data_IF_224110616050
#
_entry.id   IF_224110616050
#
_cell.length_a   1.000
_cell.length_b   1.000
_cell.length_c   1.000
_cell.angle_alpha   90.00
_cell.angle_beta   90.00
_cell.angle_gamma   90.00
#
_symmetry.space_group_name_H-M   'P 1'
#
loop_
_entity.id
_entity.type
_entity.pdbx_description
1 polymer ?
#
# COMPACT_ATOMS: atom_id res chain seq x y z
N UNK A 1 34.97 -101.28 -76.53
CA UNK A 1 34.02 -100.38 -75.63
C UNK A 1 34.58 -100.31 -73.94
N UNK A 2 34.50 -99.34 -73.52
CA UNK A 2 35.00 -97.91 -73.39
C UNK A 2 36.22 -97.36 -72.58
N UNK A 3 37.30 -97.37 -72.82
CA UNK A 3 37.93 -96.40 -71.97
C UNK A 3 38.13 -95.14 -72.34
N UNK A 4 38.00 -94.86 -74.23
CA UNK A 4 37.77 -93.40 -74.90
C UNK A 4 36.88 -91.99 -73.76
N UNK A 5 35.51 -92.71 -73.16
CA UNK A 5 34.63 -92.35 -72.61
C UNK A 5 34.95 -91.50 -71.02
N UNK A 6 35.69 -92.97 -70.67
CA UNK A 6 36.04 -92.27 -69.21
C UNK A 6 37.24 -91.51 -69.22
N UNK A 7 37.88 -90.82 -70.30
CA UNK A 7 38.91 -90.09 -70.41
C UNK A 7 38.81 -88.71 -70.92
N UNK A 8 37.42 -88.76 -71.62
CA UNK A 8 36.94 -87.43 -72.31
C UNK A 8 35.91 -86.77 -70.74
N UNK A 9 35.33 -88.00 -69.91
CA UNK A 9 35.05 -87.25 -68.98
C UNK A 9 35.89 -86.07 -67.77
N UNK A 10 37.01 -87.26 -67.49
CA UNK A 10 38.25 -86.80 -66.96
C UNK A 10 38.74 -85.34 -67.98
N UNK A 11 38.98 -85.59 -69.05
CA UNK A 11 39.45 -83.93 -69.34
C UNK A 11 38.28 -83.63 -69.65
N UNK A 12 37.36 -83.23 -69.72
CA UNK A 12 36.24 -82.20 -69.48
C UNK A 12 36.10 -81.73 -67.88
N UNK A 13 36.58 -82.53 -66.67
CA UNK A 13 36.49 -82.28 -65.50
C UNK A 13 37.77 -81.65 -65.36
N UNK A 14 39.02 -81.77 -65.84
CA UNK A 14 40.24 -80.98 -65.68
C UNK A 14 40.31 -79.45 -66.56
N UNK A 15 39.04 -80.02 -67.49
CA UNK A 15 38.56 -78.50 -68.19
C UNK A 15 37.92 -77.54 -67.67
N UNK A 16 37.29 -78.16 -66.64
CA UNK A 16 36.17 -77.59 -65.86
C UNK A 16 36.80 -76.52 -64.90
N UNK A 17 37.81 -77.46 -64.24
CA UNK A 17 38.00 -77.27 -63.07
C UNK A 17 39.57 -76.09 -63.48
N UNK A 18 39.94 -76.09 -64.75
CA UNK A 18 41.14 -75.05 -65.32
C UNK A 18 40.12 -73.99 -65.12
N UNK A 19 38.82 -74.08 -65.67
CA UNK A 19 38.03 -72.37 -66.06
C UNK A 19 37.34 -71.76 -64.51
N UNK A 20 37.50 -72.87 -63.56
CA UNK A 20 36.95 -72.47 -61.98
C UNK A 20 37.98 -71.85 -61.59
N UNK A 21 39.16 -72.47 -61.90
CA UNK A 21 40.61 -71.61 -61.39
C UNK A 21 40.96 -70.64 -61.65
N UNK A 22 40.74 -70.61 -63.63
CA UNK A 22 41.14 -69.26 -64.15
C UNK A 22 40.70 -68.01 -63.65
N UNK A 23 39.28 -68.34 -62.89
CA UNK A 23 38.52 -66.90 -62.53
C UNK A 23 39.17 -66.70 -61.31
N UNK A 24 39.35 -65.09 -61.37
CA UNK A 24 40.14 -64.57 -59.83
C UNK A 24 38.80 -64.56 -59.05
N UNK A 25 37.91 -64.96 -59.10
CA UNK A 25 36.33 -64.74 -58.23
C UNK A 25 36.03 -64.96 -56.98
N UNK A 26 37.13 -65.78 -56.43
CA UNK A 26 37.09 -66.25 -54.52
C UNK A 26 38.59 -64.83 -54.50
N UNK A 27 39.77 -64.83 -55.06
CA UNK A 27 40.65 -63.87 -54.66
C UNK A 27 40.25 -62.09 -54.53
N UNK A 28 39.16 -62.03 -55.52
CA UNK A 28 38.18 -60.73 -55.63
C UNK A 28 37.36 -60.34 -54.55
N UNK A 29 36.53 -62.28 -54.23
CA UNK A 29 35.79 -61.81 -52.83
C UNK A 29 36.56 -61.73 -51.65
N UNK A 30 37.55 -62.22 -51.33
CA UNK A 30 38.62 -62.33 -50.23
C UNK A 30 38.88 -60.78 -50.36
N UNK A 31 39.10 -60.33 -51.25
CA UNK A 31 39.96 -58.89 -51.34
C UNK A 31 38.87 -57.95 -50.97
N UNK A 32 37.38 -57.93 -51.13
CA UNK A 32 36.74 -57.14 -51.03
C UNK A 32 36.38 -57.23 -49.34
N UNK A 33 35.90 -58.58 -49.06
CA UNK A 33 35.70 -59.13 -47.46
C UNK A 33 37.25 -58.29 -46.98
N UNK A 34 38.25 -58.48 -47.41
CA UNK A 34 39.18 -57.21 -46.51
C UNK A 34 39.16 -56.19 -46.60
N UNK A 35 38.26 -55.53 -47.43
CA UNK A 35 38.53 -54.10 -47.51
C UNK A 35 37.24 -53.47 -46.49
N UNK A 36 35.98 -54.56 -46.74
CA UNK A 36 35.05 -53.95 -45.84
C UNK A 36 35.54 -54.54 -44.03
N UNK A 37 35.85 -55.59 -44.44
CA UNK A 37 36.78 -55.80 -42.25
C UNK A 37 37.85 -54.28 -42.29
N UNK A 38 38.60 -53.89 -42.99
CA UNK A 38 38.82 -52.51 -42.59
C UNK A 38 37.90 -51.29 -42.48
N UNK A 39 36.99 -51.42 -43.59
CA UNK A 39 36.12 -50.19 -43.21
C UNK A 39 35.10 -50.14 -42.18
N UNK A 40 34.97 -51.33 -41.66
CA UNK A 40 33.97 -51.43 -40.08
C UNK A 40 35.00 -51.41 -39.25
N UNK A 41 36.37 -51.83 -39.13
CA UNK A 41 37.70 -51.30 -38.05
C UNK A 41 38.05 -49.67 -37.88
N UNK A 42 38.05 -49.25 -38.98
CA UNK A 42 37.87 -47.84 -39.25
C UNK A 42 36.54 -47.16 -38.66
N UNK A 43 35.75 -47.84 -38.95
CA UNK A 43 34.26 -47.24 -38.14
C UNK A 43 34.44 -47.40 -37.20
N UNK A 44 34.38 -48.48 -35.80
CA UNK A 44 34.48 -48.73 -34.74
C UNK A 44 35.90 -47.97 -34.21
N UNK A 45 37.00 -47.76 -34.86
CA UNK A 45 37.96 -46.64 -33.76
C UNK A 45 37.71 -45.46 -34.00
N UNK A 46 36.85 -44.77 -34.60
CA UNK A 46 36.43 -43.52 -35.13
C UNK A 46 35.41 -43.46 -34.50
N UNK A 47 34.08 -44.55 -33.61
CA UNK A 47 33.14 -44.49 -33.13
C UNK A 47 33.84 -44.19 -31.78
N UNK A 48 34.80 -45.07 -31.51
CA UNK A 48 35.58 -45.21 -30.22
C UNK A 48 36.46 -43.84 -29.74
N UNK A 49 37.12 -43.36 -30.73
CA UNK A 49 37.42 -41.93 -30.35
C UNK A 49 36.30 -40.63 -29.67
N UNK A 50 35.52 -40.66 -31.09
CA UNK A 50 34.28 -40.06 -30.48
C UNK A 50 33.41 -40.19 -29.45
N UNK A 51 33.49 -41.24 -28.84
CA UNK A 51 32.60 -41.41 -27.64
C UNK A 51 33.62 -41.50 -26.20
N UNK A 52 35.63 -41.70 -26.70
CA UNK A 52 36.07 -41.17 -25.68
C UNK A 52 36.20 -39.50 -25.57
N UNK A 53 35.87 -38.57 -26.52
CA UNK A 53 35.64 -37.15 -26.59
C UNK A 53 34.40 -36.99 -25.50
N UNK A 54 33.36 -37.49 -26.13
CA UNK A 54 31.99 -37.33 -25.24
C UNK A 54 32.18 -37.25 -24.05
N UNK A 55 32.56 -38.84 -23.61
CA UNK A 55 32.51 -38.71 -22.36
C UNK A 55 33.24 -37.64 -21.41
N UNK A 56 34.74 -37.47 -22.08
CA UNK A 56 35.70 -36.00 -21.58
C UNK A 56 35.14 -35.06 -21.08
N UNK A 57 34.08 -35.17 -22.45
CA UNK A 57 33.11 -33.16 -21.81
C UNK A 57 32.36 -33.79 -20.95
N UNK A 58 31.52 -34.57 -21.13
CA UNK A 58 30.41 -34.66 -19.75
C UNK A 58 30.34 -34.95 -18.83
N UNK A 59 32.08 -35.55 -18.23
CA UNK A 59 32.84 -35.59 -16.81
C UNK A 59 33.07 -34.10 -16.56
N UNK A 60 33.33 -33.40 -17.62
CA UNK A 60 33.69 -31.90 -17.47
C UNK A 60 32.58 -30.86 -17.01
N UNK A 61 31.43 -31.47 -18.04
CA UNK A 61 30.56 -30.82 -17.57
C UNK A 61 29.50 -30.57 -16.36
N UNK A 62 29.98 -32.23 -15.77
CA UNK A 62 29.07 -32.70 -14.49
C UNK A 62 30.43 -32.11 -13.61
N UNK A 63 31.70 -32.28 -13.74
CA UNK A 63 31.92 -31.61 -12.41
C UNK A 63 32.35 -29.72 -12.34
N UNK A 64 31.83 -28.93 -13.89
CA UNK A 64 31.19 -27.84 -13.41
C UNK A 64 30.25 -27.25 -12.97
N UNK A 65 29.54 -28.50 -13.28
CA UNK A 65 27.83 -28.52 -12.11
C UNK A 65 27.81 -28.81 -10.86
N UNK A 66 28.88 -30.17 -10.35
CA UNK A 66 28.85 -29.55 -9.16
C UNK A 66 29.42 -29.04 -8.10
N UNK A 67 30.45 -27.97 -8.96
CA UNK A 67 30.80 -26.94 -8.37
C UNK A 67 29.78 -26.28 -8.08
N UNK A 68 29.08 -25.70 -9.00
CA UNK A 68 27.79 -24.58 -9.11
C UNK A 68 27.04 -25.04 -8.26
N UNK A 69 26.77 -26.38 -8.15
CA UNK A 69 25.38 -26.88 -7.11
C UNK A 69 26.06 -26.88 -5.68
N UNK A 70 27.49 -26.72 -5.11
CA UNK A 70 27.94 -26.66 -3.95
C UNK A 70 27.33 -25.13 -3.18
N UNK A 71 26.56 -25.13 -2.64
CA UNK A 71 26.90 -23.49 -2.56
C UNK A 71 28.18 -23.35 -1.60
N UNK A 72 28.54 -22.44 -2.29
CA UNK A 72 29.65 -21.50 -1.75
C UNK A 72 29.90 -21.43 -0.73
N UNK A 73 28.85 -20.84 0.16
CA UNK A 73 28.51 -20.78 1.82
C UNK A 73 28.22 -22.29 2.54
N UNK A 74 29.08 -22.06 4.26
CA UNK A 74 28.70 -22.71 4.31
C UNK A 74 27.30 -22.88 5.12
N UNK A 75 26.44 -24.15 5.65
CA UNK A 75 25.45 -24.09 6.20
C UNK A 75 24.91 -23.19 7.12
N UNK A 76 26.32 -23.34 8.25
CA UNK A 76 25.92 -22.01 8.98
C UNK A 76 25.87 -20.55 8.79
N UNK A 77 26.63 -20.03 7.91
CA UNK A 77 26.59 -18.69 7.18
C UNK A 77 25.23 -18.47 6.62
N UNK A 78 24.52 -19.76 5.28
CA UNK A 78 23.10 -19.53 5.42
C UNK A 78 22.13 -19.44 6.49
N UNK A 79 22.11 -19.71 7.29
CA UNK A 79 21.21 -19.69 8.34
C UNK A 79 21.63 -19.03 9.51
N UNK A 80 22.93 -17.90 9.69
CA UNK A 80 23.18 -16.62 10.00
C UNK A 80 22.54 -15.77 9.40
N UNK A 81 22.65 -15.85 7.73
CA UNK A 81 21.94 -14.87 7.36
C UNK A 81 20.18 -15.09 6.95
N UNK A 82 19.63 -15.62 7.10
CA UNK A 82 18.12 -16.39 7.02
C UNK A 82 17.94 -15.83 8.37
N UNK A 83 18.56 -16.17 9.70
CA UNK A 83 17.87 -15.15 11.12
C UNK A 83 18.08 -14.18 11.26
N UNK A 84 19.37 -13.37 10.58
CA UNK A 84 19.45 -11.70 9.86
C UNK A 84 18.35 -11.12 9.51
N UNK A 85 17.47 -11.88 8.56
CA UNK A 85 16.54 -11.12 7.47
C UNK A 85 15.33 -11.84 8.04
N UNK A 86 14.94 -12.26 9.05
CA UNK A 86 14.02 -12.99 9.72
C UNK A 86 13.92 -11.94 10.58
N UNK A 87 15.00 -11.41 11.67
CA UNK A 87 14.89 -10.84 12.50
C UNK A 87 14.88 -8.67 12.14
N UNK A 88 14.97 -8.73 10.68
CA UNK A 88 14.76 -7.47 10.36
C UNK A 88 13.18 -7.25 9.79
N UNK A 89 12.96 -8.61 9.38
CA UNK A 89 11.52 -8.23 9.05
C UNK A 89 10.37 -8.32 10.24
N UNK A 90 11.05 -8.91 11.28
CA UNK A 90 10.12 -8.90 12.44
C UNK A 90 10.11 -7.30 13.28
N UNK A 91 11.23 -6.71 13.22
CA UNK A 91 11.50 -5.32 13.25
C UNK A 91 10.54 -4.68 12.93
N UNK A 92 10.76 -5.12 11.41
CA UNK A 92 9.79 -4.03 10.11
C UNK A 92 8.39 -4.33 10.49
N UNK A 93 7.92 -5.13 10.84
CA UNK A 93 6.81 -5.58 10.76
C UNK A 93 6.11 -4.88 12.41
N UNK A 94 6.83 -5.00 13.83
CA UNK A 94 6.47 -4.69 15.06
C UNK A 94 6.47 -2.76 14.38
N UNK A 95 7.31 -2.01 13.76
CA UNK A 95 7.15 -0.39 13.28
C UNK A 95 6.24 -0.20 12.24
N UNK A 96 6.05 -0.88 11.86
CA UNK A 96 4.69 -1.03 10.74
C UNK A 96 3.27 -1.07 11.21
N UNK A 97 3.28 -1.75 12.81
CA UNK A 97 1.59 -1.84 13.77
C UNK A 97 1.97 -0.26 14.33
N UNK A 98 3.15 -0.36 14.61
CA UNK A 98 3.10 1.00 15.86
C UNK A 98 2.58 2.33 14.71
N UNK A 99 3.20 2.33 13.87
CA UNK A 99 3.24 3.65 12.90
C UNK A 99 1.52 3.13 12.22
N UNK A 100 0.54 2.45 12.24
CA UNK A 100 -0.52 2.44 11.96
C UNK A 100 -1.25 2.67 12.99
N UNK A 101 -1.04 2.30 14.40
CA UNK A 101 -1.59 2.83 15.58
C UNK A 101 -1.57 4.01 15.46
N UNK A 102 -0.41 4.82 15.62
CA UNK A 102 -0.17 6.39 15.36
C UNK A 102 -1.24 6.83 14.55
N UNK A 103 -0.77 6.46 13.81
CA UNK A 103 -2.11 6.96 12.48
C UNK A 103 -3.63 7.05 12.65
N UNK A 104 -3.92 5.76 13.03
CA UNK A 104 -5.33 5.66 13.90
C UNK A 104 -5.45 6.82 14.83
N UNK A 105 -4.81 7.14 16.04
CA UNK A 105 -4.67 7.83 17.05
C UNK A 105 -4.73 9.42 16.33
N UNK A 106 -3.77 9.69 15.25
CA UNK A 106 -4.15 11.32 14.37
C UNK A 106 -4.88 11.06 14.26
N UNK A 107 -5.90 10.13 13.13
CA UNK A 107 -6.68 10.79 12.70
C UNK A 107 -7.72 10.80 13.54
N UNK A 108 -8.01 9.95 14.74
CA UNK A 108 -9.11 10.52 15.12
C UNK A 108 -8.94 11.50 16.01
N UNK A 109 -7.81 12.10 16.68
CA UNK A 109 -7.50 12.96 17.17
C UNK A 109 -8.12 14.21 16.23
N UNK A 110 -7.84 14.45 14.91
CA UNK A 110 -7.78 15.25 13.62
C UNK A 110 -9.95 15.09 13.89
N UNK A 111 -9.93 14.16 13.91
CA UNK A 111 -11.89 14.53 13.91
C UNK A 111 -12.55 14.90 14.76
N UNK A 112 -11.91 14.46 16.15
CA UNK A 112 -12.09 15.41 17.46
C UNK A 112 -11.79 17.08 17.23
N UNK A 113 -10.48 17.25 16.98
CA UNK A 113 -10.78 18.90 16.50
C UNK A 113 -11.76 19.16 15.56
N UNK A 114 -12.01 18.63 14.60
CA UNK A 114 -12.46 18.68 13.28
C UNK A 114 -13.91 19.29 14.13
N UNK A 115 -14.43 18.52 14.68
CA UNK A 115 -15.82 18.55 15.53
C UNK A 115 -15.87 19.89 16.76
N UNK A 116 -15.18 19.99 17.31
CA UNK A 116 -15.03 20.88 18.13
C UNK A 116 -15.16 22.49 17.24
N UNK A 117 -13.95 22.53 16.00
CA UNK A 117 -14.13 23.52 15.54
C UNK A 117 -14.93 23.93 14.76
N UNK A 118 -16.07 22.86 14.36
CA UNK A 118 -17.60 23.44 13.59
C UNK A 118 -18.02 23.50 14.96
N UNK A 119 -18.10 23.10 16.07
CA UNK A 119 -19.42 23.56 17.46
C UNK A 119 -18.73 25.10 17.94
N UNK A 120 -17.26 25.41 17.82
CA UNK A 120 -17.18 26.81 18.45
C UNK A 120 -17.22 27.65 17.00
N UNK A 121 -16.88 27.14 15.83
CA UNK A 121 -18.53 28.29 14.77
C UNK A 121 -19.16 28.50 15.03
N UNK A 122 -20.49 27.44 15.77
CA UNK A 122 -21.50 27.82 15.32
C UNK A 122 -21.95 28.60 16.97
N UNK A 123 -21.04 28.25 18.36
CA UNK A 123 -20.89 29.28 19.09
C UNK A 123 -20.97 30.62 18.45
N UNK A 124 -19.81 30.85 17.81
CA UNK A 124 -19.50 32.09 17.53
C UNK A 124 -20.49 33.21 16.60
N UNK A 125 -21.16 32.13 15.53
CA UNK A 125 -21.90 33.00 14.69
C UNK A 125 -23.58 33.49 15.59
N UNK A 126 -23.76 32.42 17.12
CA UNK A 126 -24.77 32.83 17.89
C UNK A 126 -24.02 34.30 18.27
N UNK A 127 -22.81 34.39 18.95
CA UNK A 127 -22.47 35.71 19.78
C UNK A 127 -22.46 36.57 18.78
N UNK A 128 -21.67 36.68 17.40
CA UNK A 128 -22.05 37.26 16.79
C UNK A 128 -23.71 37.82 16.63
N UNK A 129 -24.61 37.72 15.94
CA UNK A 129 -26.10 37.31 16.09
C UNK A 129 -26.79 38.37 17.45
N UNK A 130 -26.01 37.96 18.38
CA UNK A 130 -26.81 39.02 19.68
C UNK A 130 -26.21 40.02 19.94
N UNK A 131 -24.63 40.45 19.65
CA UNK A 131 -23.90 41.50 19.30
C UNK A 131 -24.33 42.39 18.34
N UNK A 132 -24.82 41.60 16.99
CA UNK A 132 -25.18 42.67 15.64
C UNK A 132 -26.65 43.04 16.07
N UNK A 133 -27.52 42.26 16.48
CA UNK A 133 -29.02 42.66 16.25
C UNK A 133 -29.44 42.90 17.96
N UNK A 134 -29.52 41.98 18.55
CA UNK A 134 -29.75 41.99 19.98
C UNK A 134 -29.12 43.38 20.96
N UNK A 135 -28.09 43.54 21.00
CA UNK A 135 -27.77 44.69 21.68
C UNK A 135 -27.98 45.99 20.90
N UNK A 136 -28.09 46.36 19.86
CA UNK A 136 -28.40 47.48 19.18
C UNK A 136 -30.25 47.46 19.50
N UNK A 137 -30.57 46.86 19.52
CA UNK A 137 -31.95 46.66 19.62
C UNK A 137 -32.48 46.86 20.98
N UNK A 138 -31.52 46.01 21.90
CA UNK A 138 -32.09 46.61 23.26
C UNK A 138 -31.66 48.08 23.78
N UNK A 139 -30.42 48.60 23.56
CA UNK A 139 -30.20 49.76 23.09
C UNK A 139 -30.93 50.94 22.80
N UNK A 140 -31.57 50.49 21.88
CA UNK A 140 -32.37 51.42 20.93
C UNK A 140 -33.63 51.58 21.96
N UNK A 141 -34.28 50.64 22.49
CA UNK A 141 -35.57 50.39 22.89
C UNK A 141 -35.28 51.01 24.39
N UNK A 142 -34.36 51.07 25.20
CA UNK A 142 -33.81 52.03 26.27
C UNK A 142 -33.91 53.13 26.39
N UNK A 143 -33.52 53.45 25.10
CA UNK A 143 -33.09 54.86 24.48
C UNK A 143 -34.14 55.74 24.00
N UNK A 144 -34.99 54.62 23.67
CA UNK A 144 -36.66 55.27 23.43
C UNK A 144 -37.51 55.49 25.12
N UNK A 145 -37.02 54.43 25.63
CA UNK A 145 -37.69 54.67 27.12
C UNK A 145 -37.21 55.38 28.08
N UNK A 146 -35.75 56.08 28.47
CA UNK A 146 -35.30 57.64 28.67
C UNK A 146 -35.82 58.38 28.16
N UNK A 147 -35.93 58.51 26.52
CA UNK A 147 -36.24 59.74 25.89
C UNK A 147 -37.76 60.01 25.90
N UNK A 148 -38.85 58.93 26.12
CA UNK A 148 -40.05 59.33 26.14
C UNK A 148 -40.34 59.60 27.66
N UNK A 149 -39.57 59.03 28.71
CA UNK A 149 -39.87 59.34 29.76
C UNK A 149 -39.17 59.90 30.48
N UNK A 150 -38.23 60.58 29.97
CA UNK A 150 -36.75 61.04 30.63
C UNK A 150 -36.64 60.92 31.99
N UNK A 151 -37.33 59.65 32.55
CA UNK A 151 -36.60 59.28 33.80
C UNK A 151 -35.18 59.14 33.82
N UNK A 152 -34.42 59.37 34.39
CA UNK A 152 -33.18 58.58 34.68
C UNK A 152 -32.98 58.13 36.15
N UNK A 153 -32.71 56.91 36.21
CA UNK A 153 -32.91 55.97 37.24
C UNK A 153 -31.64 55.50 37.98
N UNK A 154 -31.47 55.76 39.59
CA UNK A 154 -30.15 55.34 40.38
C UNK A 154 -30.04 54.08 40.45
N UNK A 155 -29.73 53.01 39.88
CA UNK A 155 -29.28 51.78 39.98
C UNK A 155 -28.00 51.45 41.14
N UNK A 156 -27.70 52.19 41.66
CA UNK A 156 -26.94 51.74 43.33
C UNK A 156 -27.58 51.29 44.29
N UNK A 157 -29.15 51.47 44.06
CA UNK A 157 -29.87 50.90 45.55
C UNK A 157 -31.19 50.23 44.77
N UNK A 158 -30.94 48.72 45.48
CA UNK A 158 -31.83 48.09 45.26
C UNK A 158 -33.31 47.91 46.29
N UNK A 159 -33.02 48.19 47.43
CA UNK A 159 -34.27 47.85 48.15
C UNK A 159 -35.29 48.76 47.90
N UNK A 160 -35.07 50.05 46.60
CA UNK A 160 -36.01 51.12 46.30
C UNK A 160 -35.60 51.55 45.18
N UNK A 161 -37.53 52.55 44.50
CA UNK A 161 -36.97 52.70 43.22
C UNK A 161 -36.90 54.13 43.18
N UNK A 162 -35.97 54.74 42.99
CA UNK A 162 -34.96 55.79 43.01
C UNK A 162 -34.79 56.38 41.73
N UNK A 163 -35.10 57.65 41.27
CA UNK A 163 -34.82 58.15 40.26
C UNK A 163 -35.06 59.79 40.14
N UNK A 164 -34.88 60.62 38.58
CA UNK A 164 -35.44 62.18 38.79
C UNK A 164 -35.98 61.85 37.55
N UNK A 165 -36.72 63.08 37.24
CA UNK A 165 -37.27 63.10 36.03
C UNK A 165 -37.21 64.53 35.54
N UNK A 166 -36.78 64.54 34.64
CA UNK A 166 -36.50 65.88 33.72
C UNK A 166 -37.62 66.41 33.09
N UNK A 167 -38.33 67.47 33.63
CA UNK A 167 -39.25 68.13 33.27
C UNK A 167 -38.90 68.83 31.97
N UNK A 168 -39.82 69.31 31.26
CA UNK A 168 -39.47 70.14 29.71
C UNK A 168 -39.35 71.44 30.05
N UNK A 169 -38.47 72.40 29.27
CA UNK A 169 -38.76 73.88 29.78
C UNK A 169 -39.46 74.82 30.88
N UNK A 170 -38.76 75.04 31.80
CA UNK A 170 -39.43 75.60 33.01
C UNK A 170 -39.96 74.82 34.54
N UNK A 171 -40.48 73.67 34.07
CA UNK A 171 -40.72 72.95 35.28
C UNK A 171 -39.67 72.43 36.21
N UNK A 172 -40.00 72.53 37.27
CA UNK A 172 -38.92 71.89 38.20
C UNK A 172 -38.46 70.36 38.05
N UNK A 173 -37.60 69.56 38.41
CA UNK A 173 -36.67 68.41 38.43
C UNK A 173 -37.76 67.96 39.75
N UNK A 174 -38.63 67.08 39.69
CA UNK A 174 -38.94 66.35 40.07
C UNK A 174 -38.49 64.83 40.75
N UNK A 175 -38.06 64.24 41.77
CA UNK A 175 -37.64 62.92 41.96
C UNK A 175 -38.61 61.98 42.79
N UNK A 176 -38.10 60.84 42.09
CA UNK A 176 -38.71 59.22 42.47
C UNK A 176 -38.01 59.12 43.49
N UNK A 177 -38.61 58.48 44.37
CA UNK A 177 -38.51 57.26 46.02
C UNK A 177 -39.81 56.93 46.36
N UNK A 178 -39.27 55.55 45.87
CA UNK A 178 -40.86 54.83 46.09
C UNK A 178 -39.74 53.22 46.92
N UNK A 179 -40.11 52.71 47.70
CA UNK A 179 -40.15 51.65 48.54
C UNK A 179 -40.76 50.47 47.65
N UNK A 180 -39.93 48.99 47.66
CA UNK A 180 -40.18 48.72 46.72
C UNK A 180 -41.38 47.72 48.00
N UNK A 181 -42.21 47.67 47.34
CA UNK A 181 -43.60 46.59 48.00
C UNK A 181 -44.86 48.17 48.71
N UNK A 182 -44.53 48.94 48.84
CA UNK A 182 -45.63 49.89 49.71
C UNK A 182 -46.81 50.23 48.55
N UNK A 183 -46.59 49.65 47.82
CA UNK A 183 -47.54 50.43 46.05
C UNK A 183 -48.00 49.08 45.16
N UNK A 184 -49.17 49.38 44.57
CA UNK A 184 -49.27 48.03 43.87
C UNK A 184 -48.40 48.03 42.87
N UNK A 185 -48.37 47.37 41.48
CA UNK A 185 -47.71 47.45 40.19
C UNK A 185 -48.30 48.50 39.38
N UNK A 186 -49.50 48.47 39.64
CA UNK A 186 -50.58 49.51 39.06
C UNK A 186 -50.63 50.82 39.21
N UNK A 187 -50.34 50.76 40.72
CA UNK A 187 -50.29 52.59 41.12
C UNK A 187 -48.90 52.67 41.08
N UNK A 188 -48.10 52.19 41.25
CA UNK A 188 -46.35 52.93 40.66
C UNK A 188 -46.89 53.22 39.49
N UNK A 189 -47.31 52.18 38.48
CA UNK A 189 -47.06 52.72 36.85
C UNK A 189 -47.70 53.70 36.78
N UNK A 190 -49.05 53.95 37.52
CA UNK A 190 -49.84 55.37 36.40
C UNK A 190 -48.95 56.47 37.69
N UNK A 191 -48.48 56.29 39.01
CA UNK A 191 -47.88 57.42 39.51
C UNK A 191 -46.64 58.12 38.76
N UNK A 192 -46.08 56.86 37.91
CA UNK A 192 -44.56 57.24 37.11
C UNK A 192 -45.50 58.26 35.95
N UNK A 193 -45.93 58.22 35.20
CA UNK A 193 -46.85 58.01 34.63
C UNK A 193 -47.46 59.41 34.34
N UNK A 194 -48.26 60.03 35.75
CA UNK A 194 -48.33 61.12 36.04
C UNK A 194 -47.28 62.07 36.28
N UNK A 195 -46.14 61.62 36.67
CA UNK A 195 -44.30 62.65 36.65
C UNK A 195 -44.11 63.14 35.20
N UNK A 196 -44.64 62.27 34.47
CA UNK A 196 -43.65 62.05 32.65
C UNK A 196 -44.62 63.67 32.03
N UNK A 197 -45.62 63.83 32.66
CA UNK A 197 -46.87 65.07 31.98
C UNK A 197 -46.52 66.33 32.14
#
# INVERSE_FOLDING_TARGET
>A
MAPEASFAECHELIEEMRRIYATDEDALKVRALNQQFKEVRKLCEDREAHMQTVIKEMVKRVADAEKRATPSESPSEHQKRIAQVEAEKRAAGEFLTHMEAEAQALEHMQAELKSQSANLKVKKQEVDAIEMDDVPRAKHELSLYAHISKISWQYETTDRIKGRVNAHEGKDLQVIDYAVGDRSEYQLANDLWNLID
#
